data_IF_737642086453
#
_entry.id   IF_737642086453
#
_cell.length_a   1.000
_cell.length_b   1.000
_cell.length_c   1.000
_cell.angle_alpha   90.00
_cell.angle_beta   90.00
_cell.angle_gamma   90.00
#
_symmetry.space_group_name_H-M   'P 1'
#
loop_
_entity.id
_entity.type
_entity.pdbx_description
1 polymer ?
#
# COMPACT_ATOMS: atom_id res chain seq x y z
N UNK A 1 -12.76 -1.70 23.42
CA UNK A 1 -12.80 -3.25 21.96
C UNK A 1 -13.39 -4.11 22.78
N UNK A 2 -12.63 -4.73 23.84
CA UNK A 2 -13.74 -5.28 24.66
C UNK A 2 -15.31 -5.10 24.84
N UNK A 3 -15.41 -4.29 25.70
CA UNK A 3 -16.92 -3.36 26.35
C UNK A 3 -17.88 -3.49 24.85
N UNK A 4 -17.22 -2.68 23.88
CA UNK A 4 -17.68 -2.43 22.50
C UNK A 4 -18.52 -4.31 22.21
N UNK A 5 -17.59 -5.19 21.97
CA UNK A 5 -17.69 -6.32 21.74
C UNK A 5 -19.19 -7.21 22.41
N UNK A 6 -19.01 -6.88 23.91
CA UNK A 6 -19.70 -7.48 24.72
C UNK A 6 -21.41 -6.44 24.47
N UNK A 7 -21.41 -5.69 24.59
CA UNK A 7 -22.48 -4.47 24.21
C UNK A 7 -23.10 -5.25 22.97
N UNK A 8 -22.11 -5.43 21.68
CA UNK A 8 -22.59 -5.55 20.38
C UNK A 8 -23.54 -7.31 20.30
N UNK A 9 -22.32 -8.37 20.89
CA UNK A 9 -23.07 -9.46 21.39
C UNK A 9 -24.64 -9.40 22.01
N UNK A 10 -24.58 -8.70 23.20
CA UNK A 10 -25.71 -8.66 23.70
C UNK A 10 -27.20 -8.18 22.89
N UNK A 11 -26.79 -7.22 22.49
CA UNK A 11 -27.32 -6.23 21.61
C UNK A 11 -28.11 -6.61 20.24
N UNK A 12 -27.47 -7.54 19.97
CA UNK A 12 -27.56 -8.41 18.58
C UNK A 12 -28.03 -9.88 19.09
N UNK A 13 -27.85 -10.46 20.01
CA UNK A 13 -27.93 -11.61 20.84
C UNK A 13 -27.00 -12.68 19.78
N UNK A 14 -25.89 -12.20 19.40
CA UNK A 14 -24.62 -13.07 18.84
C UNK A 14 -23.61 -13.58 19.75
N UNK A 15 -23.54 -14.91 19.18
CA UNK A 15 -23.33 -16.00 19.75
C UNK A 15 -21.70 -16.69 18.60
N UNK A 16 -20.70 -15.89 19.14
CA UNK A 16 -19.81 -16.02 17.66
C UNK A 16 -19.31 -17.76 17.87
N UNK A 17 -19.34 -18.36 16.72
CA UNK A 17 -18.67 -19.49 17.03
C UNK A 17 -17.59 -19.83 16.24
N UNK A 18 -16.95 -18.50 15.74
CA UNK A 18 -15.31 -18.26 15.05
C UNK A 18 -15.24 -16.95 15.34
N UNK A 19 -14.07 -16.66 15.71
CA UNK A 19 -13.01 -15.46 15.57
C UNK A 19 -12.65 -15.40 14.41
N UNK A 20 -12.33 -14.08 13.78
CA UNK A 20 -11.47 -13.82 12.98
C UNK A 20 -10.92 -12.61 13.13
N UNK A 21 -9.47 -13.12 12.47
CA UNK A 21 -8.68 -11.79 13.59
C UNK A 21 -7.33 -11.54 12.09
N UNK A 22 -6.51 -10.65 11.77
CA UNK A 22 -5.43 -10.36 10.96
C UNK A 22 -4.40 -11.10 11.47
N UNK A 23 -3.61 -11.69 10.30
CA UNK A 23 -2.60 -12.32 10.26
C UNK A 23 -1.54 -12.16 11.15
N UNK A 24 -1.06 -10.49 11.13
CA UNK A 24 -0.55 -10.31 11.94
C UNK A 24 0.01 -10.63 13.49
N UNK A 25 0.53 -11.25 13.97
CA UNK A 25 1.00 -11.36 15.11
C UNK A 25 0.88 -10.68 16.29
N UNK A 26 1.12 -9.63 16.12
CA UNK A 26 1.64 -8.38 17.07
C UNK A 26 0.38 -7.50 17.01
N UNK A 27 -0.80 -7.61 16.03
CA UNK A 27 -1.86 -6.57 16.39
C UNK A 27 -2.56 -6.46 17.79
N UNK A 28 -2.95 -5.50 18.23
CA UNK A 28 -3.58 -5.69 19.70
C UNK A 28 -4.89 -6.47 19.63
N UNK A 29 -5.59 -6.20 18.28
CA UNK A 29 -6.57 -6.46 17.88
C UNK A 29 -6.68 -8.39 17.61
N UNK A 30 -5.66 -8.49 16.81
CA UNK A 30 -5.47 -10.13 16.96
C UNK A 30 -5.00 -10.72 18.34
N UNK A 31 -3.99 -10.36 19.13
CA UNK A 31 -3.81 -11.00 20.23
C UNK A 31 -5.37 -10.81 21.26
N UNK A 32 -6.51 -9.52 21.05
CA UNK A 32 -7.11 -10.02 21.70
C UNK A 32 -8.29 -11.05 21.01
N UNK A 33 -8.54 -11.10 19.73
CA UNK A 33 -8.91 -12.46 19.61
C UNK A 33 -8.87 -13.68 19.98
N UNK A 34 -7.50 -13.84 19.85
CA UNK A 34 -6.75 -15.09 20.02
C UNK A 34 -6.97 -15.34 21.48
N UNK A 35 -7.26 -14.40 22.63
CA UNK A 35 -7.26 -15.10 24.38
C UNK A 35 -8.95 -14.74 24.22
N UNK A 36 -9.93 -14.13 23.70
CA UNK A 36 -11.09 -14.67 23.83
C UNK A 36 -11.54 -15.41 23.13
N UNK A 37 -10.85 -16.19 22.11
CA UNK A 37 -10.95 -17.71 21.34
C UNK A 37 -10.20 -18.71 22.41
N UNK A 38 -9.38 -18.47 22.91
CA UNK A 38 -9.09 -19.63 24.56
C UNK A 38 -9.74 -19.35 25.36
N UNK A 39 -10.32 -18.22 25.81
CA UNK A 39 -10.86 -18.38 27.26
C UNK A 39 -12.18 -18.91 26.78
N UNK A 40 -13.11 -18.62 26.04
CA UNK A 40 -14.53 -19.15 25.36
C UNK A 40 -14.25 -20.37 24.68
N UNK A 41 -13.03 -21.24 24.41
CA UNK A 41 -13.43 -22.45 22.97
C UNK A 41 -13.86 -21.97 21.76
N UNK A 42 -13.59 -21.06 21.67
CA UNK A 42 -13.74 -20.68 20.22
C UNK A 42 -12.82 -20.68 19.10
N UNK A 43 -13.12 -21.26 17.90
CA UNK A 43 -12.28 -21.15 16.90
C UNK A 43 -11.62 -19.80 16.11
N UNK A 44 -10.47 -19.42 16.16
CA UNK A 44 -9.65 -18.73 15.77
C UNK A 44 -9.03 -18.82 14.16
N UNK A 45 -9.54 -17.54 13.17
CA UNK A 45 -9.25 -18.04 11.67
C UNK A 45 -8.18 -16.30 11.70
N UNK A 46 -6.94 -17.15 11.59
CA UNK A 46 -5.71 -15.76 10.49
C UNK A 46 -6.33 -15.37 9.63
N UNK A 47 -6.31 -14.54 9.19
CA UNK A 47 -6.59 -13.74 7.75
C UNK A 47 -5.98 -12.32 7.02
N UNK A 48 -5.03 -13.26 6.06
CA UNK A 48 -4.33 -12.05 5.17
C UNK A 48 -5.11 -10.88 4.93
N UNK A 49 -3.80 -10.06 5.34
CA UNK A 49 -4.90 -8.53 5.43
C UNK A 49 -4.91 -7.97 4.26
N UNK A 50 -4.09 -8.01 3.15
CA UNK A 50 -4.11 -7.54 1.86
C UNK A 50 -5.79 -8.23 0.87
N UNK A 51 -6.25 -9.68 1.47
CA UNK A 51 -6.96 -10.69 0.78
C UNK A 51 -7.85 -9.79 1.62
N UNK A 52 -8.44 -9.23 2.67
CA UNK A 52 -9.41 -9.12 3.87
C UNK A 52 -9.91 -7.58 3.02
N UNK A 53 -8.59 -6.94 2.50
CA UNK A 53 -9.05 -5.59 1.62
C UNK A 53 -9.87 -5.82 0.83
N UNK A 54 -9.44 -6.81 -0.16
CA UNK A 54 -10.19 -6.79 -1.44
C UNK A 54 -11.61 -7.70 -1.44
N UNK A 55 -11.87 -8.71 -0.13
CA UNK A 55 -12.99 -9.53 -0.02
C UNK A 55 -13.67 -8.19 0.51
N UNK A 56 -13.74 -7.27 1.26
CA UNK A 56 -14.15 -6.35 1.60
C UNK A 56 -15.12 -5.89 0.15
N UNK A 57 -14.43 -5.79 -0.80
CA UNK A 57 -15.27 -5.34 -1.67
C UNK A 57 -15.70 -6.65 -2.67
N UNK A 58 -15.25 -7.59 -2.45
CA UNK A 58 -15.98 -8.92 -2.52
C UNK A 58 -17.68 -9.03 -1.89
N UNK A 59 -17.45 -8.66 -1.03
CA UNK A 59 -18.18 -8.78 0.28
C UNK A 59 -19.42 -7.61 -0.53
N UNK A 60 -19.21 -6.60 -0.78
CA UNK A 60 -20.35 -5.38 -1.06
C UNK A 60 -21.03 -5.70 -2.59
N UNK A 61 -20.34 -6.42 -3.63
CA UNK A 61 -20.58 -6.45 -4.77
C UNK A 61 -21.01 -8.04 -5.33
N UNK A 62 -20.95 -8.56 -3.91
CA UNK A 62 -21.55 -9.98 -4.15
C UNK A 62 -20.96 -10.80 -5.43
N UNK A 63 -19.64 -10.95 -5.26
CA UNK A 63 -18.56 -10.95 -6.58
C UNK A 63 -17.83 -12.85 -5.78
N UNK A 64 -18.94 -13.73 -6.56
CA UNK A 64 -18.56 -14.85 -6.16
C UNK A 64 -17.28 -16.03 -6.82
N UNK A 65 -16.89 -15.11 -8.61
CA UNK A 65 -16.38 -15.52 -9.40
C UNK A 65 -14.62 -15.13 -8.90
N UNK A 66 -13.74 -15.75 -9.54
CA UNK A 66 -12.28 -15.02 -9.69
C UNK A 66 -12.40 -13.90 -9.68
N UNK A 67 -11.58 -12.98 -8.73
CA UNK A 67 -11.38 -11.62 -8.93
C UNK A 67 -9.77 -11.21 -8.74
N UNK A 68 -9.50 -10.15 -9.97
CA UNK A 68 -7.91 -9.86 -9.86
C UNK A 68 -8.16 -8.99 -8.64
N UNK A 69 -7.17 -9.16 -7.23
CA UNK A 69 -7.27 -8.01 -6.26
C UNK A 69 -6.09 -7.11 -6.36
N UNK A 70 -6.29 -5.77 -6.65
CA UNK A 70 -5.57 -4.93 -6.49
C UNK A 70 -5.22 -3.89 -4.97
N UNK A 71 -4.28 -4.47 -4.51
CA UNK A 71 -4.29 -3.93 -2.79
C UNK A 71 -3.40 -2.84 -2.39
N UNK A 72 -3.51 -1.94 -2.19
CA UNK A 72 -2.67 -0.72 -2.72
C UNK A 72 -2.63 -0.31 -0.90
N UNK A 73 -2.06 -0.34 -0.43
CA UNK A 73 -1.99 0.34 0.78
C UNK A 73 -0.69 0.59 1.43
N UNK A 74 -0.34 1.11 3.16
CA UNK A 74 0.61 1.51 3.88
C UNK A 74 1.49 0.25 4.24
N UNK A 75 0.63 -0.49 4.90
CA UNK A 75 1.43 -1.73 5.31
C UNK A 75 0.71 -2.83 5.84
N UNK A 76 0.97 -4.25 5.42
CA UNK A 76 0.64 -5.11 5.98
C UNK A 76 1.06 -6.48 5.81
N UNK A 77 0.67 -7.20 6.87
CA UNK A 77 2.04 -8.43 7.43
C UNK A 77 2.22 -9.24 6.25
N UNK A 78 3.31 -10.05 5.89
CA UNK A 78 3.16 -10.79 4.13
C UNK A 78 3.63 -11.95 5.11
N UNK A 79 3.05 -13.39 4.54
CA UNK A 79 2.95 -14.33 5.49
C UNK A 79 4.50 -14.96 5.34
N UNK A 80 5.53 -14.26 4.56
CA UNK A 80 6.82 -14.75 4.61
C UNK A 80 8.16 -14.28 5.85
N UNK A 81 7.10 -12.86 6.76
CA UNK A 81 7.83 -11.68 7.40
C UNK A 81 7.74 -10.47 6.96
N UNK A 82 7.71 -10.13 5.40
CA UNK A 82 8.17 -9.22 4.72
C UNK A 82 6.93 -8.31 5.24
N UNK A 83 7.21 -7.02 4.48
CA UNK A 83 5.54 -6.02 4.20
C UNK A 83 5.41 -5.67 3.18
N UNK A 84 4.12 -6.23 2.85
CA UNK A 84 3.48 -6.08 2.05
C UNK A 84 2.32 -4.58 1.82
N UNK A 85 2.41 -4.11 0.66
CA UNK A 85 1.38 -2.89 0.40
C UNK A 85 1.12 -2.22 -1.18
N UNK A 86 1.31 -2.89 -1.92
CA UNK A 86 1.07 -3.10 -3.33
C UNK A 86 1.51 -4.31 -4.10
N UNK A 87 0.22 -4.75 -3.87
CA UNK A 87 -0.36 -6.42 -4.60
C UNK A 87 -0.70 -6.06 -5.34
N UNK A 88 -1.12 -7.52 -6.08
CA UNK A 88 -1.86 -7.76 -7.30
C UNK A 88 -2.28 -9.08 -7.25
N UNK A 89 -4.04 -9.58 -6.62
CA UNK A 89 -3.63 -10.88 -5.45
C UNK A 89 -5.20 -11.87 -6.74
N UNK A 90 -5.01 -12.73 -7.21
CA UNK A 90 -5.92 -13.54 -7.46
C UNK A 90 -6.70 -14.22 -6.17
N UNK A 91 -7.43 -13.92 -6.43
CA UNK A 91 -8.91 -14.14 -5.13
C UNK A 91 -10.41 -14.74 -5.62
N UNK A 92 -10.24 -15.85 -4.67
CA UNK A 92 -11.63 -16.88 -4.77
C UNK A 92 -11.94 -17.62 -3.69
N UNK A 93 -13.14 -16.77 -3.17
CA UNK A 93 -13.82 -17.15 -1.91
C UNK A 93 -13.12 -17.03 -0.54
N UNK A 94 -12.35 -17.97 -0.02
CA UNK A 94 -11.01 -18.12 0.68
C UNK A 94 -9.80 -18.24 0.59
N UNK A 95 -9.72 -18.14 -0.41
CA UNK A 95 -8.35 -18.63 -1.08
C UNK A 95 -7.88 -16.67 -2.06
N UNK A 96 -6.39 -17.18 -2.12
CA UNK A 96 -5.65 -16.17 -2.40
C UNK A 96 -4.57 -16.72 -3.41
N UNK A 97 -3.94 -16.26 -4.10
CA UNK A 97 -2.77 -16.49 -5.11
C UNK A 97 -2.31 -15.03 -4.96
N UNK A 98 -0.85 -14.69 -4.86
CA UNK A 98 0.15 -13.40 -5.23
C UNK A 98 0.54 -13.36 -6.32
N UNK A 99 -0.08 -12.76 -7.69
CA UNK A 99 0.39 -12.97 -8.83
C UNK A 99 1.34 -11.91 -8.69
N UNK A 100 1.31 -10.52 -8.78
CA UNK A 100 2.47 -9.53 -9.00
C UNK A 100 2.33 -8.56 -7.40
N UNK A 101 3.38 -7.71 -7.64
CA UNK A 101 3.94 -6.59 -6.63
C UNK A 101 4.05 -5.66 -6.92
N UNK A 102 4.77 -4.08 -6.85
CA UNK A 102 5.30 -3.49 -6.55
C UNK A 102 6.50 -4.08 -6.39
N UNK A 103 7.61 -3.26 -6.58
CA UNK A 103 9.03 -3.44 -6.54
C UNK A 103 9.60 -3.18 -4.76
N UNK A 104 10.15 -4.36 -4.55
CA UNK A 104 10.80 -4.00 -3.30
C UNK A 104 11.69 -3.34 -2.93
N UNK A 105 11.50 -2.47 -1.87
CA UNK A 105 11.98 -0.81 -1.35
C UNK A 105 12.80 -1.57 0.07
N UNK A 106 13.78 -0.75 0.32
CA UNK A 106 13.79 -1.10 2.25
C UNK A 106 13.57 -0.92 2.84
N UNK A 107 13.41 -0.79 4.12
CA UNK A 107 12.16 0.25 5.21
C UNK A 107 13.65 0.16 6.56
N UNK A 108 14.98 1.53 5.93
CA UNK A 108 15.76 1.85 6.61
C UNK A 108 15.37 2.36 8.27
N UNK A 109 15.31 1.21 8.82
CA UNK A 109 15.74 1.73 10.08
C UNK A 109 13.50 0.88 10.71
N UNK A 110 12.92 0.18 9.90
CA UNK A 110 12.05 -1.08 10.45
C UNK A 110 10.55 -0.01 10.58
N UNK A 111 10.15 0.06 11.57
CA UNK A 111 9.30 0.66 11.49
C UNK A 111 9.24 2.27 11.69
N UNK A 112 10.24 2.82 11.95
CA UNK A 112 10.31 4.38 11.73
C UNK A 112 10.04 4.94 10.46
N UNK A 113 10.51 3.90 9.76
CA UNK A 113 10.19 4.52 8.22
C UNK A 113 8.85 4.54 7.96
N UNK A 114 8.14 4.22 8.68
CA UNK A 114 6.92 4.48 8.42
C UNK A 114 6.35 5.93 9.12
N UNK A 115 6.99 6.28 9.78
CA UNK A 115 6.81 8.03 10.15
C UNK A 115 7.52 8.45 10.13
N UNK A 116 9.10 8.57 9.67
CA UNK A 116 9.80 9.29 9.09
C UNK A 116 10.28 8.85 7.24
N UNK A 117 9.64 9.31 6.51
CA UNK A 117 9.56 9.17 4.90
C UNK A 117 11.07 9.61 4.09
N UNK A 118 11.47 10.20 5.09
CA UNK A 118 13.18 10.92 4.65
C UNK A 118 13.71 9.46 4.52
N UNK A 119 13.61 8.80 5.35
CA UNK A 119 14.51 7.99 5.35
C UNK A 119 14.42 6.56 4.01
N UNK A 120 13.72 6.69 3.30
CA UNK A 120 13.06 5.56 2.45
C UNK A 120 13.32 6.57 1.15
N UNK A 121 13.39 7.72 1.19
CA UNK A 121 13.55 9.20 0.14
C UNK A 121 15.54 9.22 -0.08
N UNK A 122 15.90 8.83 1.38
CA UNK A 122 17.65 8.83 1.33
C UNK A 122 17.81 7.72 0.57
N UNK A 123 17.12 6.87 0.48
CA UNK A 123 17.87 5.10 -0.17
C UNK A 123 17.70 5.61 -1.38
N UNK A 124 16.41 6.02 -1.95
CA UNK A 124 16.06 6.46 -3.35
C UNK A 124 17.52 7.70 -3.81
N UNK A 125 17.75 8.32 -3.22
CA UNK A 125 18.56 9.25 -3.41
C UNK A 125 20.21 8.62 -4.05
N UNK A 126 20.04 7.37 -2.68
CA UNK A 126 21.58 7.07 -2.83
C UNK A 126 21.56 5.49 -4.06
N UNK A 127 20.19 5.26 -3.68
CA UNK A 127 20.42 3.69 -5.14
C UNK A 127 20.55 4.63 -6.56
N UNK A 128 20.39 5.86 -6.94
CA UNK A 128 20.09 6.02 -7.61
C UNK A 128 21.49 7.16 -8.53
N UNK A 129 21.67 8.31 -7.46
CA UNK A 129 22.96 9.20 -7.39
C UNK A 129 24.40 7.83 -6.69
N UNK A 130 24.10 7.45 -6.13
CA UNK A 130 25.60 7.09 -5.11
C UNK A 130 26.09 8.13 -4.68
N UNK A 131 27.38 8.61 -4.55
CA UNK A 131 28.28 9.46 -4.17
C UNK A 131 27.94 10.93 -4.74
N UNK A 132 27.44 10.70 -6.35
CA UNK A 132 27.11 12.10 -6.83
C UNK A 132 26.45 12.82 -6.41
N UNK A 133 25.67 13.10 -5.44
CA UNK A 133 24.52 14.08 -4.65
C UNK A 133 24.11 14.63 -5.66
N UNK A 134 23.14 15.45 -6.47
CA UNK A 134 23.08 17.12 -6.70
C UNK A 134 22.67 18.18 -5.75
N UNK A 135 22.89 19.46 -5.81
CA UNK A 135 23.34 20.53 -4.94
C UNK A 135 22.20 20.46 -4.06
N UNK A 136 20.97 20.08 -5.22
CA UNK A 136 19.39 20.49 -4.33
C UNK A 136 19.30 19.26 -3.10
N UNK A 137 19.60 18.31 -3.97
CA UNK A 137 19.41 17.06 -2.60
C UNK A 137 20.38 17.38 -1.65
N UNK A 138 21.78 17.83 -1.75
CA UNK A 138 22.53 18.12 -0.67
C UNK A 138 21.81 18.75 0.32
N UNK A 139 21.60 20.03 0.10
CA UNK A 139 20.39 20.91 0.61
C UNK A 139 19.39 19.80 1.07
N UNK A 140 18.81 19.28 0.77
CA UNK A 140 17.53 18.38 1.34
C UNK A 140 18.05 17.94 2.47
N UNK A 141 19.19 16.74 2.30
CA UNK A 141 19.64 16.43 3.54
C UNK A 141 20.20 16.82 4.70
N UNK A 142 20.93 18.28 4.39
CA UNK A 142 21.57 19.25 5.53
C UNK A 142 19.70 19.69 6.13
N UNK A 143 18.94 19.37 5.57
CA UNK A 143 17.48 19.48 6.72
C UNK A 143 16.97 18.62 7.43
N UNK A 144 17.64 16.93 7.09
CA UNK A 144 16.89 16.20 7.98
C UNK A 144 17.37 16.04 9.17
N UNK A 145 16.67 15.18 10.13
CA UNK A 145 16.38 14.70 11.37
C UNK A 145 18.38 14.67 12.17
N UNK A 146 18.79 15.24 13.12
CA UNK A 146 19.97 14.69 14.06
C UNK A 146 20.14 13.24 13.47
N UNK A 147 21.41 12.44 13.29
CA UNK A 147 21.89 11.79 13.07
C UNK A 147 21.29 10.54 11.55
N UNK A 148 20.61 11.65 11.20
CA UNK A 148 20.82 10.98 9.89
C UNK A 148 21.68 10.22 9.02
N UNK A 149 23.07 10.95 8.90
CA UNK A 149 24.11 10.63 8.96
C UNK A 149 25.04 8.94 9.01
N UNK A 150 24.20 8.54 9.98
CA UNK A 150 24.27 7.41 11.06
C UNK A 150 23.22 6.42 9.89
N UNK A 151 22.36 6.68 9.76
CA UNK A 151 21.67 5.64 8.85
C UNK A 151 21.87 6.06 7.12
N UNK A 152 22.65 6.74 6.70
CA UNK A 152 23.24 6.76 5.94
C UNK A 152 24.61 5.91 5.47
N UNK A 153 25.61 5.90 6.40
CA UNK A 153 26.53 5.06 6.40
C UNK A 153 26.15 3.44 6.10
N UNK A 154 25.23 3.37 7.14
CA UNK A 154 24.33 1.88 7.64
C UNK A 154 23.99 1.23 5.90
N UNK A 155 22.96 2.28 5.27
CA UNK A 155 22.95 2.49 3.29
C UNK A 155 23.85 1.56 2.58
N UNK A 156 24.92 2.44 3.19
CA UNK A 156 26.35 1.96 2.46
C UNK A 156 26.50 0.49 2.97
N UNK A 157 26.19 0.20 4.36
CA UNK A 157 26.80 -1.42 4.46
C UNK A 157 25.95 -2.48 3.48
N UNK A 158 26.95 -3.98 3.71
CA UNK A 158 26.09 -5.10 3.46
C UNK A 158 25.15 -5.44 4.30
N UNK A 159 24.36 -4.62 5.54
CA UNK A 159 23.78 -4.85 6.51
C UNK A 159 22.08 -5.15 6.08
N UNK A 160 21.37 -6.51 6.40
CA UNK A 160 19.98 -6.69 5.62
C UNK A 160 19.03 -5.85 6.54
N UNK A 161 18.44 -5.50 5.35
CA UNK A 161 17.27 -4.51 5.54
C UNK A 161 15.89 -5.55 5.54
N UNK A 162 15.24 -5.26 6.09
CA UNK A 162 13.60 -5.54 5.72
C UNK A 162 13.21 -5.17 4.80
N UNK A 163 12.68 -5.84 4.03
CA UNK A 163 12.12 -5.04 2.63
C UNK A 163 10.72 -4.89 2.77
N UNK A 164 9.72 -4.17 1.97
CA UNK A 164 8.56 -3.44 1.51
C UNK A 164 8.26 -3.33 0.14
N UNK A 165 6.79 -4.25 -0.30
CA UNK A 165 6.48 -4.00 -1.72
C UNK A 165 4.97 -2.63 -0.87
N UNK A 166 5.68 -1.75 -0.49
CA UNK A 166 4.61 -0.58 0.51
C UNK A 166 4.36 0.07 -0.91
N UNK A 167 2.93 0.29 -1.32
CA UNK A 167 2.85 1.44 -2.27
C UNK A 167 2.35 2.63 -1.76
N UNK A 168 1.98 2.69 -0.24
CA UNK A 168 1.99 3.72 0.71
C UNK A 168 3.19 4.55 0.90
N UNK A 169 4.22 3.71 1.22
CA UNK A 169 5.79 3.95 1.73
C UNK A 169 6.62 4.41 0.18
N UNK A 170 6.01 4.21 -0.87
CA UNK A 170 6.41 4.44 -2.22
C UNK A 170 6.07 6.40 -2.23
N UNK A 171 4.90 6.50 -1.88
CA UNK A 171 4.32 7.99 -1.72
C UNK A 171 4.90 8.82 -0.87
N UNK A 172 4.90 8.01 -0.03
CA UNK A 172 5.27 9.15 1.19
C UNK A 172 6.80 9.26 0.82
N UNK A 173 7.96 8.49 0.02
CA UNK A 173 8.92 8.46 -0.07
C UNK A 173 8.75 9.38 -1.30
N UNK A 174 8.58 9.63 -2.65
CA UNK A 174 8.25 10.72 -3.57
C UNK A 174 7.80 12.01 -2.99
N UNK A 175 6.53 12.36 -2.08
CA UNK A 175 6.22 13.48 -1.39
C UNK A 175 7.49 14.11 -0.70
N UNK A 176 7.84 13.08 0.42
CA UNK A 176 9.49 14.09 0.81
C UNK A 176 10.22 14.48 -0.41
N UNK A 177 10.56 14.14 -1.13
CA UNK A 177 11.51 14.44 -2.52
C UNK A 177 11.60 15.51 -3.02
N UNK A 178 9.91 15.73 -2.63
CA UNK A 178 8.97 16.61 -3.56
C UNK A 178 9.09 17.93 -2.57
N UNK A 179 9.64 17.67 -1.30
CA UNK A 179 9.69 18.56 -0.27
C UNK A 179 8.53 18.90 0.69
N UNK A 180 7.49 18.23 0.49
CA UNK A 180 5.81 18.00 1.37
C UNK A 180 6.38 17.68 2.86
N UNK A 181 7.65 17.01 3.56
CA UNK A 181 7.62 16.77 4.34
C UNK A 181 9.07 15.34 4.80
N UNK A 182 9.25 15.12 5.67
CA UNK A 182 10.40 14.07 6.31
C UNK A 182 9.55 13.20 7.51
N UNK A 183 9.02 14.25 8.32
CA UNK A 183 8.18 12.85 9.58
C UNK A 183 6.61 13.52 9.35
N UNK A 184 6.21 11.91 9.68
CA UNK A 184 4.56 12.75 9.39
C UNK A 184 3.90 13.19 10.93
N UNK A 185 3.09 14.53 11.32
CA UNK A 185 2.36 14.31 12.29
C UNK A 185 1.36 13.29 12.82
N UNK A 186 0.59 12.87 11.25
CA UNK A 186 -0.57 12.33 11.53
C UNK A 186 -0.65 10.91 10.21
N UNK A 187 -1.22 10.00 10.59
CA UNK A 187 -0.95 8.81 9.40
C UNK A 187 -1.53 9.58 7.91
N UNK A 188 -0.66 9.02 7.06
CA UNK A 188 -0.76 9.07 5.22
C UNK A 188 -0.34 10.71 5.39
N UNK A 189 -0.05 11.90 6.20
CA UNK A 189 0.16 13.12 5.86
C UNK A 189 1.05 13.55 5.01
N UNK A 190 2.08 12.74 4.10
CA UNK A 190 2.67 13.18 3.11
C UNK A 190 1.95 12.72 1.95
N UNK A 191 1.30 11.81 1.67
CA UNK A 191 0.53 10.98 0.68
C UNK A 191 -0.89 11.92 0.56
N UNK A 192 -1.12 12.68 1.33
CA UNK A 192 -2.15 13.47 1.37
C UNK A 192 -1.70 14.90 0.71
N UNK A 193 -0.53 15.47 0.94
CA UNK A 193 0.04 16.58 0.87
C UNK A 193 0.62 16.24 -0.47
N UNK A 194 0.77 15.27 -1.08
CA UNK A 194 1.92 14.65 -2.55
C UNK A 194 0.00 14.57 -3.51
N UNK A 195 -1.32 14.31 -2.79
CA UNK A 195 -2.13 14.53 -3.72
C UNK A 195 -2.54 16.13 -3.83
N UNK A 196 -2.73 16.66 -2.58
CA UNK A 196 -3.02 18.01 -2.88
C UNK A 196 -2.12 18.90 -3.69
N UNK A 197 -0.54 18.68 -4.02
CA UNK A 197 0.02 18.90 -4.40
C UNK A 197 -0.53 19.22 -6.02
N UNK A 198 -0.66 18.08 -6.20
CA UNK A 198 -0.77 17.93 -7.88
C UNK A 198 -1.98 19.41 -8.63
N UNK A 199 -3.10 20.01 -7.85
CA UNK A 199 -3.68 21.12 -8.53
C UNK A 199 -4.24 20.81 -10.16
N UNK A 200 -4.43 21.29 -10.61
CA UNK A 200 -5.38 21.43 -11.79
C UNK A 200 -3.49 20.93 -13.18
N UNK A 201 -3.02 20.56 -12.60
CA UNK A 201 -1.68 19.98 -13.53
C UNK A 201 -2.13 19.08 -14.49
N UNK A 202 -1.42 19.28 -15.86
CA UNK A 202 -1.38 17.96 -16.36
C UNK A 202 0.02 17.27 -16.52
N UNK A 203 -0.09 16.20 -15.63
CA UNK A 203 1.16 15.41 -15.58
C UNK A 203 1.75 14.50 -17.09
N UNK A 204 2.63 14.10 -17.41
CA UNK A 204 3.27 13.39 -18.62
C UNK A 204 3.32 11.67 -17.95
N UNK A 205 2.75 10.47 -18.80
CA UNK A 205 3.48 9.10 -18.57
C UNK A 205 5.10 9.43 -18.10
N UNK A 206 5.75 8.62 -17.23
CA UNK A 206 6.99 8.87 -16.64
C UNK A 206 7.65 6.85 -17.07
N UNK A 207 8.81 7.19 -17.42
CA UNK A 207 9.40 5.08 -17.00
C UNK A 207 8.93 4.61 -16.02
N UNK A 208 8.72 3.63 -16.06
CA UNK A 208 8.52 2.08 -15.45
C UNK A 208 8.55 1.18 -15.82
N UNK A 209 9.09 -0.06 -15.22
CA UNK A 209 9.55 -1.12 -15.81
C UNK A 209 8.02 -2.34 -15.35
N UNK A 210 8.02 -3.14 -16.38
CA UNK A 210 7.03 -4.40 -15.58
C UNK A 210 7.28 -5.58 -16.05
N UNK A 211 7.81 -7.04 -15.41
CA UNK A 211 8.33 -8.35 -16.05
C UNK A 211 7.21 -9.49 -16.17
N UNK A 212 6.14 -8.98 -15.58
CA UNK A 212 5.07 -10.19 -15.71
C UNK A 212 4.53 -10.45 -13.89
N UNK A 213 5.65 -9.99 -13.18
CA UNK A 213 5.47 -10.35 -11.70
C UNK A 213 5.96 -9.21 -10.65
N UNK A 214 6.92 -8.50 -11.55
CA UNK A 214 6.95 -7.21 -10.70
C UNK A 214 6.73 -5.93 -11.44
N UNK A 215 6.18 -5.12 -10.66
CA UNK A 215 5.85 -3.96 -11.01
C UNK A 215 6.87 -2.52 -10.53
N UNK A 216 7.80 -1.96 -11.29
CA UNK A 216 9.19 -1.50 -10.73
C UNK A 216 8.44 -0.13 -11.08
N UNK A 217 8.67 0.86 -10.12
CA UNK A 217 8.23 2.44 -10.33
C UNK A 217 9.96 2.86 -9.66
N UNK A 218 10.88 2.35 -9.61
CA UNK A 218 12.20 2.91 -9.34
C UNK A 218 12.51 4.12 -10.62
N UNK A 219 12.30 3.73 -11.83
CA UNK A 219 12.71 4.51 -13.07
C UNK A 219 11.42 5.61 -13.06
N UNK A 220 10.78 5.43 -12.30
CA UNK A 220 9.79 6.67 -12.49
C UNK A 220 10.16 7.25 -11.01
N UNK A 221 10.50 7.06 -10.30
CA UNK A 221 11.40 7.74 -8.89
C UNK A 221 12.87 8.57 -9.19
N UNK A 222 13.61 7.97 -10.34
CA UNK A 222 14.33 8.85 -10.85
C UNK A 222 14.09 9.59 -11.50
N UNK A 223 13.08 9.69 -12.48
CA UNK A 223 12.69 11.18 -13.25
C UNK A 223 12.15 11.74 -12.53
N UNK A 224 11.64 11.75 -11.24
CA UNK A 224 10.90 12.36 -10.62
C UNK A 224 12.41 13.79 -9.75
N UNK A 225 13.20 12.55 -9.71
CA UNK A 225 14.37 13.13 -8.86
C UNK A 225 15.04 13.90 -9.50
N UNK A 226 15.03 13.72 -10.85
CA UNK A 226 15.53 14.36 -12.24
C UNK A 226 15.37 15.85 -12.51
N UNK A 227 13.74 15.38 -12.52
CA UNK A 227 12.96 16.94 -12.73
C UNK A 227 13.26 17.88 -11.76
N UNK A 228 13.41 17.47 -10.45
CA UNK A 228 13.68 18.42 -9.48
C UNK A 228 14.65 18.86 -9.14
N UNK A 229 15.83 18.53 -10.08
CA UNK A 229 17.21 18.63 -10.18
C UNK A 229 17.50 19.59 -11.26
N UNK A 230 16.45 19.67 -12.62
CA UNK A 230 16.71 20.19 -13.55
C UNK A 230 15.57 21.45 -13.45
N UNK A 231 14.75 21.85 -12.23
CA UNK A 231 13.91 22.70 -11.44
C UNK A 231 12.76 22.69 -12.19
N UNK A 232 11.97 21.36 -12.24
CA UNK A 232 10.59 21.19 -12.87
C UNK A 232 9.39 21.56 -11.58
N UNK A 233 8.70 21.88 -12.01
CA UNK A 233 7.29 22.17 -11.32
C UNK A 233 7.27 20.91 -10.31
N UNK A 234 7.09 21.09 -8.96
CA UNK A 234 6.73 19.63 -7.95
C UNK A 234 5.76 19.64 -8.20
N UNK A 235 4.41 20.24 -8.60
CA UNK A 235 3.41 19.72 -8.85
C UNK A 235 3.08 19.59 -10.30
N UNK A 236 3.78 19.51 -10.94
CA UNK A 236 4.19 18.77 -12.27
C UNK A 236 4.38 17.32 -12.19
N UNK A 237 5.50 17.43 -11.16
CA UNK A 237 6.24 15.62 -11.28
C UNK A 237 4.80 15.00 -10.07
N UNK A 238 4.52 15.97 -9.19
CA UNK A 238 3.69 15.16 -8.82
C UNK A 238 2.34 14.66 -9.11
N UNK A 239 2.06 15.26 -10.39
CA UNK A 239 0.69 14.81 -11.31
C UNK A 239 1.45 13.63 -12.30
N UNK A 240 2.72 13.61 -12.76
CA UNK A 240 3.03 12.86 -13.28
C UNK A 240 3.44 11.52 -13.12
N UNK A 241 3.93 11.63 -11.30
CA UNK A 241 3.89 10.26 -10.48
C UNK A 241 2.68 9.65 -10.40
N UNK A 242 1.51 10.38 -10.06
CA UNK A 242 0.04 9.21 -10.14
C UNK A 242 -0.46 9.11 -11.02
N UNK A 243 -0.53 9.99 -12.23
CA UNK A 243 -0.58 9.24 -13.76
C UNK A 243 0.36 7.96 -14.01
N UNK A 244 1.28 8.21 -13.78
CA UNK A 244 2.19 6.97 -14.39
C UNK A 244 2.05 5.62 -13.43
N UNK A 245 1.37 5.93 -11.81
CA UNK A 245 1.09 4.39 -10.92
C UNK A 245 -0.07 4.36 -11.79
N UNK A 246 -1.17 5.15 -11.97
CA UNK A 246 -2.26 5.12 -12.50
C UNK A 246 -2.58 3.70 -13.62
N UNK A 247 -1.76 4.34 -14.63
CA UNK A 247 -1.04 3.80 -16.03
C UNK A 247 -0.85 2.31 -15.81
N UNK A 248 0.00 2.63 -14.83
CA UNK A 248 1.07 1.21 -14.70
C UNK A 248 0.13 -0.30 -13.79
N UNK A 249 -0.80 0.68 -13.07
CA UNK A 249 -1.74 -0.22 -12.38
C UNK A 249 -2.59 -0.92 -13.39
N UNK A 250 -3.18 0.00 -14.11
CA UNK A 250 -4.01 -0.76 -14.96
C UNK A 250 -3.10 -1.45 -16.39
N UNK A 251 -2.54 -1.47 -16.71
CA UNK A 251 -1.54 -1.88 -17.81
C UNK A 251 -1.38 -3.26 -16.92
N UNK A 252 -1.12 -3.33 -16.21
CA UNK A 252 0.19 -4.62 -15.04
C UNK A 252 -1.40 -5.46 -14.89
N UNK A 253 -2.65 -4.98 -14.77
CA UNK A 253 -4.05 -5.57 -14.06
C UNK A 253 -4.72 -6.13 -15.64
N UNK A 254 -4.27 -5.33 -17.13
CA UNK A 254 -5.10 -5.74 -18.31
C UNK A 254 -4.45 -7.49 -18.17
N UNK A 255 -2.34 -7.23 -18.26
CA UNK A 255 -1.60 -7.88 -18.78
C UNK A 255 -2.49 -9.76 -17.86
N UNK A 256 -2.55 -9.67 -16.83
CA UNK A 256 -3.27 -10.19 -15.07
C UNK A 256 -4.24 -10.79 -15.62
N UNK A 257 -5.43 -10.09 -16.18
CA UNK A 257 -7.00 -10.54 -16.59
C UNK A 257 -6.84 -11.54 -17.55
N UNK A 258 -5.39 -11.37 -18.62
CA UNK A 258 -5.55 -11.87 -19.72
C UNK A 258 -4.83 -13.16 -19.37
N UNK A 259 -4.12 -13.10 -18.65
CA UNK A 259 -3.10 -14.32 -18.25
C UNK A 259 -3.95 -15.14 -17.49
N UNK A 260 -4.90 -14.92 -16.58
CA UNK A 260 -5.67 -15.81 -15.58
C UNK A 260 -7.08 -15.73 -16.07
N UNK A 261 -7.03 -15.70 -17.41
CA UNK A 261 -8.85 -15.49 -17.73
C UNK A 261 -9.58 -15.09 -16.50
N UNK A 262 -9.31 -13.77 -15.99
CA UNK A 262 -10.35 -13.00 -15.20
C UNK A 262 -11.12 -11.58 -15.98
N UNK A 263 -12.68 -11.74 -15.52
CA UNK A 263 -13.11 -10.62 -16.30
C UNK A 263 -13.34 -9.33 -14.76
N UNK A 264 -13.43 -9.96 -13.72
CA UNK A 264 -13.83 -8.61 -12.45
C UNK A 264 -12.75 -8.65 -11.92
N UNK A 265 -12.39 -6.74 -11.90
CA UNK A 265 -11.17 -6.66 -10.78
C UNK A 265 -11.60 -5.82 -9.61
N UNK A 266 -11.18 -6.32 -8.43
CA UNK A 266 -11.39 -5.00 -7.28
C UNK A 266 -10.27 -4.03 -6.50
N UNK A 267 -10.24 -3.31 -6.81
CA UNK A 267 -9.32 -1.98 -6.00
C UNK A 267 -9.70 -1.81 -4.88
N UNK A 268 -8.84 -1.53 -3.71
CA UNK A 268 -9.03 -1.41 -2.47
C UNK A 268 -7.61 -1.55 -1.24
N UNK A 269 -7.24 -1.32 -0.44
CA UNK A 269 -6.92 -0.98 0.79
C UNK A 269 -6.74 0.72 0.46
N UNK A 270 -5.72 1.41 1.93
CA UNK A 270 -5.72 2.82 2.16
C UNK A 270 -5.08 3.86 1.03
N UNK A 271 -4.41 3.34 0.26
CA UNK A 271 -3.80 4.38 -1.24
C UNK A 271 -4.66 4.73 -2.18
N UNK A 272 -6.25 3.70 -2.10
CA UNK A 272 -7.28 4.41 -2.73
C UNK A 272 -8.28 5.36 -2.32
N UNK A 273 -7.67 5.76 -0.93
CA UNK A 273 -8.29 7.02 -0.41
C UNK A 273 -8.01 8.07 -1.26
N UNK A 274 -6.99 8.15 -2.12
CA UNK A 274 -6.58 9.24 -2.77
C UNK A 274 -7.39 9.32 -3.92
N UNK A 275 -8.25 10.17 -4.20
CA UNK A 275 -8.98 10.98 -5.08
C UNK A 275 -8.27 10.98 -6.35
N UNK A 276 -7.40 11.63 -6.33
CA UNK A 276 -6.72 11.97 -8.06
C UNK A 276 -6.38 10.77 -8.45
N UNK A 277 -5.78 9.42 -8.06
CA UNK A 277 -5.70 8.57 -8.17
C UNK A 277 -6.35 7.07 -8.43
N UNK A 278 -7.76 7.82 -8.17
CA UNK A 278 -8.44 6.89 -8.16
C UNK A 278 -9.38 7.66 -10.07
N UNK A 279 -9.62 8.65 -9.80
CA UNK A 279 -9.97 9.50 -11.18
C UNK A 279 -9.04 8.90 -12.43
N UNK A 280 -7.88 9.14 -11.92
CA UNK A 280 -6.66 8.68 -12.66
C UNK A 280 -7.00 6.95 -13.41
N UNK A 281 -7.20 6.43 -12.91
CA UNK A 281 -7.77 4.81 -12.83
C UNK A 281 -8.46 4.39 -13.57
N UNK A 282 -9.64 5.28 -12.69
CA UNK A 282 -10.84 4.94 -13.55
C UNK A 282 -11.21 5.56 -15.48
N UNK A 283 -10.11 6.46 -15.62
CA UNK A 283 -10.01 7.17 -16.65
C UNK A 283 -9.26 6.19 -18.01
N UNK A 284 -8.16 5.92 -16.82
CA UNK A 284 -7.11 4.92 -17.66
C UNK A 284 -7.92 3.21 -18.13
N UNK A 285 -8.79 2.89 -17.16
CA UNK A 285 -9.47 1.83 -16.73
C UNK A 285 -9.47 0.81 -18.90
N UNK A 286 -9.42 -0.21 -19.29
CA UNK A 286 -9.96 -0.30 -20.48
C UNK A 286 -10.12 -2.12 -20.25
N UNK A 287 -9.75 -2.72 -19.08
CA UNK A 287 -9.86 -3.87 -19.27
C UNK A 287 -10.94 -4.79 -18.22
N UNK A 288 -12.06 -5.32 -18.58
CA UNK A 288 -13.03 -5.66 -17.76
C UNK A 288 -13.99 -4.95 -16.57
N UNK A 289 -14.14 -5.85 -15.63
CA UNK A 289 -15.08 -4.95 -14.87
C UNK A 289 -14.08 -4.20 -13.57
N UNK A 290 -14.22 -2.90 -13.13
CA UNK A 290 -13.95 -2.48 -11.76
C UNK A 290 -14.54 -2.76 -10.63
N UNK A 291 -13.83 -2.75 -9.90
CA UNK A 291 -15.04 -2.83 -8.40
C UNK A 291 -14.09 -2.03 -7.42
N UNK A 292 -14.97 -1.20 -6.95
CA UNK A 292 -13.99 -0.47 -5.21
C UNK A 292 -15.21 -0.57 -4.01
N UNK A 293 -14.61 -0.27 -2.70
CA UNK A 293 -15.53 0.03 -1.38
C UNK A 293 -16.33 1.03 -1.94
N UNK A 294 -17.76 0.96 -1.55
CA UNK A 294 -19.08 2.08 -1.77
C UNK A 294 -19.28 2.29 -0.26
N UNK A 295 -20.19 1.43 0.64
CA UNK A 295 -20.62 1.41 2.09
C UNK A 295 -19.37 1.03 2.82
N UNK A 296 -18.14 0.57 3.01
CA UNK A 296 -17.21 0.48 4.08
C UNK A 296 -15.72 1.48 2.85
N UNK A 297 -15.06 2.05 4.27
CA UNK A 297 -13.79 2.33 3.62
C UNK A 297 -13.14 1.19 3.08
N UNK A 298 -12.16 2.04 1.91
CA UNK A 298 -11.03 1.15 1.66
C UNK A 298 -10.05 1.01 2.27
N UNK A 299 -9.89 2.00 3.26
CA UNK A 299 -8.92 1.79 4.62
C UNK A 299 -9.39 0.07 5.45
N UNK A 300 -8.24 0.67 6.65
CA UNK A 300 -8.41 -1.07 7.89
C UNK A 300 -9.67 -0.29 8.24
N UNK A 301 -10.44 0.37 8.01
CA UNK A 301 -11.89 0.69 8.47
C UNK A 301 -12.64 -0.03 8.13
N UNK A 302 -12.17 -0.68 6.94
CA UNK A 302 -13.29 -1.60 6.18
C UNK A 302 -12.82 -3.03 6.35
N UNK A 303 -11.85 -3.56 6.56
CA UNK A 303 -10.54 -4.60 7.04
C UNK A 303 -11.78 -5.91 7.06
N UNK A 304 -12.82 -5.38 8.73
CA UNK A 304 -13.66 -6.93 9.32
C UNK A 304 -14.73 -7.18 8.27
N UNK A 305 -15.47 -6.18 7.39
CA UNK A 305 -15.96 -6.73 6.52
C UNK A 305 -15.70 -7.56 5.76
N UNK A 306 -14.37 -7.71 5.27
CA UNK A 306 -13.75 -8.56 4.47
C UNK A 306 -13.47 -10.10 4.96
N UNK A 307 -12.79 -9.53 6.34
CA UNK A 307 -12.49 -11.00 7.59
C UNK A 307 -13.53 -12.32 7.61
N UNK A 308 -14.50 -11.12 8.21
CA UNK A 308 -15.97 -12.01 7.74
C UNK A 308 -16.47 -12.64 7.01
N UNK A 309 -15.80 -12.15 5.92
CA UNK A 309 -16.62 -12.45 4.74
C UNK A 309 -15.71 -13.71 4.40
N UNK A 310 -14.49 -13.47 4.26
CA UNK A 310 -14.07 -14.99 4.16
C UNK A 310 -13.79 -16.11 5.10
N UNK A 311 -14.18 -15.81 6.48
CA UNK A 311 -14.30 -16.61 7.44
C UNK A 311 -15.65 -17.48 7.26
N UNK A 312 -16.95 -17.06 6.57
CA UNK A 312 -17.71 -17.68 6.35
C UNK A 312 -17.88 -18.06 4.55
N UNK A 313 -17.06 -18.04 4.05
CA UNK A 313 -16.76 -18.64 2.70
C UNK A 313 -16.26 -20.55 2.90
N UNK A 314 -16.89 -21.08 2.26
CA UNK A 314 -16.79 -22.97 2.55
C UNK A 314 -15.79 -23.14 1.54
#
# INVERSE_FOLDING_TARGET
>A
MEWTIDRYEKLFSIQPEKIIVDSHPQFFSSHLGEHIGKSSQISVIPVQHHHAHIASVMAEHNLEGPVLGIAMDGTGYGPDGSVWGGEFLLCKGNQYQRLAHIHEAPLPGGEKAVSEPWRQALWYIRNYYGNDIPPVYQDWMNRLPKGWEILDKALQSTMPMIQATSCGRLFDAVGSLLGLGMIHTYDAQIAIALESLCGDEKGILLDYNYDGRILDFTPTVQSIMDGVVKGESRAHLAVSFHKTVAIALCETSADLMERYNISDAAISGGVFQNRKLVELIYRAWHVGNLYMNEAVPSNDGGLALGQLWIGNQK
#
